data_IF_333768221236
#
_entry.id   IF_333768221236
#
_cell.length_a   1.000
_cell.length_b   1.000
_cell.length_c   1.000
_cell.angle_alpha   90.00
_cell.angle_beta   90.00
_cell.angle_gamma   90.00
#
_symmetry.space_group_name_H-M   'P 1'
#
loop_
_entity.id
_entity.type
_entity.pdbx_description
1 polymer ?
#
# COMPACT_ATOMS: atom_id res chain seq x y z
N UNK A 1 -11.30 4.02 -34.41
CA UNK A 1 -10.30 5.44 -33.42
C UNK A 1 -9.66 4.44 -32.48
N UNK A 2 -8.02 3.93 -32.27
CA UNK A 2 -7.34 3.31 -31.17
C UNK A 2 -7.55 4.70 -30.10
N UNK A 3 -8.12 4.20 -28.92
CA UNK A 3 -8.16 5.22 -27.94
C UNK A 3 -6.71 5.57 -26.98
N UNK A 4 -6.02 5.39 -27.12
CA UNK A 4 -4.47 5.55 -26.36
C UNK A 4 -3.87 6.97 -27.10
N UNK A 5 -4.10 6.79 -28.75
CA UNK A 5 -3.27 7.94 -29.25
C UNK A 5 -3.22 9.45 -28.85
N UNK A 6 -3.82 10.03 -28.39
CA UNK A 6 -4.48 10.80 -27.53
C UNK A 6 -4.23 11.75 -25.99
N UNK A 7 -3.41 11.17 -25.69
CA UNK A 7 -2.72 11.26 -23.99
C UNK A 7 -1.31 12.21 -23.53
N UNK A 8 -2.16 13.00 -24.48
CA UNK A 8 -0.56 14.22 -24.48
C UNK A 8 0.17 14.48 -23.04
N UNK A 9 -0.32 13.37 -22.03
CA UNK A 9 0.34 13.57 -21.08
C UNK A 9 1.26 12.70 -20.24
N UNK A 10 1.85 11.41 -21.12
CA UNK A 10 2.40 10.45 -21.15
C UNK A 10 3.59 10.55 -21.69
N UNK A 11 4.13 11.20 -21.94
CA UNK A 11 5.18 11.11 -23.27
C UNK A 11 6.74 11.17 -21.98
N UNK A 12 7.09 9.64 -21.90
CA UNK A 12 8.33 9.29 -21.06
C UNK A 12 7.80 7.89 -20.24
N UNK A 13 6.54 8.08 -19.98
CA UNK A 13 6.58 7.01 -19.16
C UNK A 13 6.23 5.90 -19.71
N UNK A 14 6.45 4.90 -18.66
CA UNK A 14 6.36 3.12 -18.69
C UNK A 14 4.97 2.37 -18.43
N UNK A 15 4.69 2.20 -19.54
CA UNK A 15 3.08 1.70 -19.46
C UNK A 15 2.86 0.22 -18.70
N UNK A 16 2.08 -0.07 -17.61
CA UNK A 16 1.88 -1.13 -17.11
C UNK A 16 0.08 -1.24 -17.46
N UNK A 17 -0.22 -2.47 -17.58
CA UNK A 17 -1.54 -2.48 -18.67
C UNK A 17 -2.00 -4.24 -17.86
N UNK A 18 -3.08 -4.19 -16.71
CA UNK A 18 -3.58 -5.15 -15.98
C UNK A 18 -4.88 -5.57 -17.25
N UNK A 19 -4.58 -6.72 -17.82
CA UNK A 19 -5.78 -7.78 -18.15
C UNK A 19 -6.66 -8.38 -17.56
N UNK A 20 -7.54 -7.70 -16.47
CA UNK A 20 -7.78 -8.58 -15.63
C UNK A 20 -9.01 -9.39 -16.10
N UNK A 21 -9.75 -10.20 -15.18
CA UNK A 21 -10.65 -10.98 -15.07
C UNK A 21 -10.12 -12.32 -15.94
N UNK A 22 -9.20 -12.11 -16.32
CA UNK A 22 -8.38 -14.01 -16.34
C UNK A 22 -9.06 -15.29 -16.21
N UNK A 23 -9.67 -14.69 -14.60
CA UNK A 23 -10.08 -16.24 -14.17
C UNK A 23 -11.62 -16.49 -15.16
N UNK A 24 -12.44 -15.33 -15.74
CA UNK A 24 -13.49 -15.52 -16.58
C UNK A 24 -13.58 -16.46 -17.92
N UNK A 25 -14.55 -17.29 -17.93
CA UNK A 25 -14.99 -17.70 -19.36
C UNK A 25 -15.12 -16.25 -21.00
N UNK A 26 -14.35 -16.28 -21.43
CA UNK A 26 -14.74 -15.31 -22.25
C UNK A 26 -14.18 -14.00 -22.36
N UNK A 27 -12.87 -13.72 -21.20
CA UNK A 27 -12.29 -12.72 -21.13
C UNK A 27 -11.24 -12.99 -22.20
N UNK A 28 -11.08 -11.05 -22.78
CA UNK A 28 -10.05 -11.36 -23.91
C UNK A 28 -8.77 -11.64 -23.44
N UNK A 29 -8.07 -12.34 -24.72
CA UNK A 29 -6.58 -12.52 -23.91
C UNK A 29 -5.80 -10.97 -23.75
N UNK A 30 -4.63 -11.44 -23.33
CA UNK A 30 -3.93 -10.31 -23.10
C UNK A 30 -2.92 -9.80 -24.81
N UNK A 31 -3.10 -10.91 -25.37
CA UNK A 31 -2.56 -10.59 -26.78
C UNK A 31 -3.74 -10.18 -27.66
N UNK A 32 -5.30 -10.69 -27.07
CA UNK A 32 -6.38 -9.65 -27.98
C UNK A 32 -6.46 -8.19 -27.80
N UNK A 33 -6.39 -8.23 -26.05
CA UNK A 33 -5.68 -6.75 -26.03
C UNK A 33 -5.15 -6.02 -26.91
N UNK A 34 -3.67 -6.18 -26.67
CA UNK A 34 -2.70 -5.88 -26.84
C UNK A 34 -2.70 -5.51 -28.93
N UNK A 35 -3.30 -6.03 -29.01
CA UNK A 35 -4.09 -5.67 -30.35
C UNK A 35 -5.09 -4.86 -30.47
N UNK A 36 -5.79 -4.62 -30.14
CA UNK A 36 -7.27 -3.73 -30.10
C UNK A 36 -6.43 -2.51 -29.92
N UNK A 37 -5.68 -2.87 -28.59
CA UNK A 37 -5.04 -1.61 -27.94
C UNK A 37 -3.90 -0.82 -29.40
N UNK A 38 -3.26 -1.53 -30.17
CA UNK A 38 -2.15 -1.62 -30.81
C UNK A 38 -1.15 -1.07 -29.95
N UNK A 39 -0.92 -1.51 -29.00
CA UNK A 39 0.13 -1.70 -28.12
C UNK A 39 1.63 -2.19 -29.34
N UNK A 40 1.89 -2.60 -30.24
CA UNK A 40 2.57 -2.53 -31.06
C UNK A 40 3.21 -1.33 -31.97
N UNK A 41 2.28 -0.70 -32.33
CA UNK A 41 2.24 0.72 -33.27
C UNK A 41 3.16 1.88 -32.31
N UNK A 42 2.71 1.50 -30.76
CA UNK A 42 3.77 2.46 -29.61
C UNK A 42 4.87 2.76 -30.51
N UNK A 43 5.34 4.10 -29.94
CA UNK A 43 6.78 4.06 -30.08
C UNK A 43 7.73 3.84 -29.26
N UNK A 44 8.78 3.09 -29.81
CA UNK A 44 9.94 2.12 -29.58
C UNK A 44 10.24 2.95 -28.38
N UNK A 45 10.26 3.87 -28.00
CA UNK A 45 11.16 4.87 -26.89
C UNK A 45 9.95 4.90 -25.66
N UNK A 46 8.87 4.19 -25.54
CA UNK A 46 8.57 3.67 -24.86
C UNK A 46 8.36 1.89 -23.85
N UNK A 47 8.47 2.22 -23.28
CA UNK A 47 8.26 0.49 -22.15
C UNK A 47 6.71 0.07 -22.14
N UNK A 48 6.47 -0.50 -22.30
CA UNK A 48 5.02 -1.12 -22.20
C UNK A 48 4.80 -2.79 -22.07
N UNK A 49 4.67 -3.28 -20.86
CA UNK A 49 3.98 -4.58 -20.89
C UNK A 49 2.43 -4.89 -20.57
N UNK A 50 2.06 -5.96 -20.87
CA UNK A 50 0.18 -6.19 -20.56
C UNK A 50 0.70 -7.09 -19.54
N UNK A 51 0.14 -7.76 -18.42
CA UNK A 51 0.05 -8.80 -17.74
C UNK A 51 -1.31 -9.42 -17.90
N UNK A 52 -1.81 -10.66 -17.96
CA UNK A 52 -2.82 -11.23 -17.55
C UNK A 52 -3.29 -11.01 -16.48
N UNK A 53 -4.30 -10.83 -15.56
CA UNK A 53 -4.40 -11.11 -14.37
C UNK A 53 -5.90 -11.35 -13.65
N UNK A 54 -5.84 -11.40 -12.66
CA UNK A 54 -7.48 -11.85 -12.07
C UNK A 54 -7.00 -10.77 -10.19
N UNK A 55 -8.04 -10.14 -10.44
CA UNK A 55 -8.29 -9.14 -8.76
C UNK A 55 -9.03 -10.10 -8.22
N UNK A 56 -9.31 -11.02 -8.60
CA UNK A 56 -10.42 -11.75 -7.96
C UNK A 56 -9.15 -13.25 -7.05
N UNK A 57 -8.32 -13.99 -7.57
CA UNK A 57 -7.20 -14.63 -7.59
C UNK A 57 -6.47 -14.28 -6.98
N UNK A 58 -5.83 -12.91 -7.64
CA UNK A 58 -4.65 -12.34 -7.55
C UNK A 58 -3.50 -12.94 -8.45
N UNK A 59 -3.62 -13.67 -8.91
CA UNK A 59 -2.72 -14.19 -10.22
C UNK A 59 -2.40 -12.93 -11.30
N UNK A 60 -1.22 -13.17 -11.90
CA UNK A 60 -0.63 -12.16 -12.27
C UNK A 60 -0.36 -10.46 -12.14
N UNK A 61 -1.27 -10.15 -10.84
CA UNK A 61 -0.84 -8.81 -9.61
C UNK A 61 0.30 -8.71 -9.65
N UNK A 62 1.00 -9.59 -9.05
CA UNK A 62 2.65 -9.60 -8.56
C UNK A 62 3.71 -9.11 -9.72
N UNK A 63 3.36 -10.18 -10.74
CA UNK A 63 3.81 -10.39 -11.91
C UNK A 63 4.15 -8.55 -12.60
N UNK A 64 3.05 -8.48 -12.69
CA UNK A 64 2.41 -7.01 -13.49
C UNK A 64 3.20 -5.61 -12.83
N UNK A 65 3.54 -5.52 -11.04
CA UNK A 65 3.50 -4.85 -10.15
C UNK A 65 4.93 -4.46 -10.56
N UNK A 66 5.74 -5.85 -10.27
CA UNK A 66 7.22 -5.95 -10.16
C UNK A 66 7.72 -5.78 -11.80
N UNK A 67 7.10 -5.81 -12.74
CA UNK A 67 7.80 -5.16 -13.53
C UNK A 67 7.66 -3.70 -13.72
N UNK A 68 6.80 -2.90 -13.44
CA UNK A 68 6.24 -1.10 -13.22
C UNK A 68 7.54 -0.60 -12.45
N UNK A 69 8.15 -1.10 -11.25
CA UNK A 69 8.87 -1.01 -10.13
C UNK A 69 10.11 -1.84 -10.51
N UNK A 70 10.72 -1.26 -10.79
CA UNK A 70 12.36 -1.72 -10.84
C UNK A 70 12.66 -2.11 -9.80
N UNK A 71 12.83 -3.43 -9.15
CA UNK A 71 13.11 -3.86 -7.94
C UNK A 71 12.42 -4.18 -6.99
N UNK A 72 10.84 -4.43 -7.46
CA UNK A 72 10.12 -5.11 -6.96
C UNK A 72 9.12 -4.18 -5.81
N UNK A 73 7.89 -3.97 -5.26
CA UNK A 73 6.78 -3.32 -4.57
C UNK A 73 7.73 -2.73 -3.67
N UNK A 74 8.87 -3.45 -3.05
CA UNK A 74 9.84 -2.75 -1.66
C UNK A 74 11.21 -1.92 -2.47
N UNK A 75 11.30 -1.94 -3.52
CA UNK A 75 12.05 -1.19 -3.82
C UNK A 75 12.05 0.51 -3.85
N UNK A 76 10.99 1.42 -3.70
CA UNK A 76 10.54 2.66 -3.78
C UNK A 76 10.67 2.56 -1.69
N UNK A 77 9.79 2.00 -1.03
CA UNK A 77 10.30 1.88 0.71
C UNK A 77 11.26 2.03 1.02
N UNK A 78 12.62 0.89 -0.01
CA UNK A 78 13.76 1.09 0.53
C UNK A 78 14.65 2.05 0.24
N UNK A 79 14.51 2.94 -1.08
CA UNK A 79 15.13 4.44 -1.90
C UNK A 79 14.79 5.25 -0.38
N UNK A 80 13.27 5.66 -0.10
CA UNK A 80 13.12 6.24 0.68
C UNK A 80 13.92 6.21 1.99
N UNK A 81 13.50 4.33 2.75
CA UNK A 81 14.88 4.34 3.93
C UNK A 81 15.92 4.47 4.21
N UNK A 82 16.32 4.08 3.23
CA UNK A 82 17.81 4.47 2.70
C UNK A 82 18.14 6.27 2.81
N UNK A 83 17.76 6.82 1.77
CA UNK A 83 17.68 8.49 2.13
C UNK A 83 17.69 9.17 3.50
N UNK A 84 16.72 8.62 4.05
CA UNK A 84 16.39 8.73 5.25
C UNK A 84 17.39 8.46 6.47
N UNK A 85 17.95 7.15 5.98
CA UNK A 85 18.89 6.81 7.07
C UNK A 85 20.52 7.80 6.70
N UNK A 86 20.62 8.16 5.64
CA UNK A 86 21.77 9.32 4.99
C UNK A 86 21.49 10.64 5.66
N UNK A 87 20.11 11.08 5.57
CA UNK A 87 19.99 11.92 6.49
C UNK A 87 20.11 12.19 8.10
N UNK A 88 20.22 11.03 8.42
CA UNK A 88 20.60 10.69 9.83
C UNK A 88 19.60 10.51 10.81
N UNK A 89 18.29 9.63 9.90
CA UNK A 89 17.25 8.77 10.42
C UNK A 89 17.47 7.31 11.35
N UNK A 90 16.75 7.08 12.13
CA UNK A 90 17.29 6.08 13.04
C UNK A 90 15.87 4.85 12.28
N UNK A 91 15.73 4.12 11.61
CA UNK A 91 14.71 2.86 11.30
C UNK A 91 15.09 1.58 11.96
N UNK A 92 13.70 1.66 12.87
CA UNK A 92 13.89 0.32 14.09
C UNK A 92 12.70 -0.52 13.46
N UNK A 93 12.88 -1.97 12.80
CA UNK A 93 12.13 -2.65 12.68
C UNK A 93 11.58 -3.83 13.56
N UNK A 94 10.62 -4.57 13.26
CA UNK A 94 9.94 -5.01 14.90
C UNK A 94 10.11 -4.49 16.16
N UNK A 95 9.70 -3.25 15.85
CA UNK A 95 9.25 -2.35 17.36
C UNK A 95 7.84 -2.00 17.53
N UNK A 96 7.19 -2.84 17.44
CA UNK A 96 5.38 -2.66 17.62
C UNK A 96 5.51 -1.33 19.04
N UNK A 97 4.66 -0.41 18.32
CA UNK A 97 3.98 0.46 19.61
C UNK A 97 2.68 -0.24 20.23
N UNK A 98 3.33 -0.07 21.57
CA UNK A 98 2.36 -0.25 22.47
C UNK A 98 1.04 0.72 22.45
N UNK A 99 1.35 1.46 23.42
CA UNK A 99 0.70 2.93 23.60
C UNK A 99 1.68 3.90 23.11
N UNK A 100 0.85 5.50 23.43
CA UNK A 100 1.07 6.94 22.94
C UNK A 100 1.69 7.08 24.82
N UNK A 101 2.94 7.86 24.97
CA UNK A 101 3.20 8.51 26.57
C UNK A 101 2.49 9.91 26.38
N UNK A 102 1.29 10.11 27.06
CA UNK A 102 1.09 11.43 27.47
C UNK A 102 1.08 12.11 28.78
N UNK A 103 1.17 13.03 29.03
CA UNK A 103 1.91 13.42 29.79
C UNK A 103 -0.20 13.88 30.65
N UNK A 104 -0.14 14.37 31.89
CA UNK A 104 -1.54 15.45 32.48
C UNK A 104 -1.58 16.49 31.77
N UNK A 105 -1.20 17.24 31.25
CA UNK A 105 -1.15 18.37 30.11
C UNK A 105 -2.10 17.55 29.01
N UNK A 106 -2.07 16.38 28.85
CA UNK A 106 -2.76 15.58 26.91
C UNK A 106 -1.78 16.06 26.06
N UNK A 107 -0.46 16.24 26.20
CA UNK A 107 0.00 16.69 25.16
C UNK A 107 1.16 15.19 25.74
N UNK A 108 1.59 14.97 23.92
CA UNK A 108 2.14 13.37 23.56
C UNK A 108 3.70 13.61 23.83
N UNK A 109 4.51 12.92 24.57
CA UNK A 109 6.16 12.51 24.66
C UNK A 109 6.77 11.47 24.44
N UNK A 110 5.77 10.72 24.26
CA UNK A 110 7.21 9.34 22.91
C UNK A 110 5.88 8.82 22.69
N UNK A 111 6.44 7.35 22.69
CA UNK A 111 5.71 5.97 22.68
C UNK A 111 6.28 4.74 23.64
N UNK A 112 5.24 3.98 24.02
CA UNK A 112 5.61 2.81 24.82
C UNK A 112 6.14 1.27 23.67
N UNK A 113 6.89 0.96 23.49
CA UNK A 113 7.22 -0.42 23.15
C UNK A 113 6.35 -1.41 23.57
N UNK A 114 6.48 -2.75 22.89
CA UNK A 114 5.75 -3.52 23.00
C UNK A 114 6.58 -4.64 24.09
N UNK A 115 7.59 -4.25 24.18
CA UNK A 115 8.78 -4.69 25.11
C UNK A 115 8.75 -3.74 26.67
N UNK A 116 7.55 -2.50 26.83
CA UNK A 116 8.06 -1.82 27.56
C UNK A 116 9.07 -0.62 27.86
N UNK A 117 9.63 -0.60 26.77
CA UNK A 117 10.50 0.31 26.41
C UNK A 117 10.30 1.89 26.15
N UNK A 118 10.53 2.81 26.74
CA UNK A 118 9.86 4.34 26.08
C UNK A 118 11.19 4.17 25.30
N UNK A 119 10.79 5.29 24.09
CA UNK A 119 10.74 6.09 23.36
C UNK A 119 10.46 7.36 23.58
N UNK A 120 11.18 8.42 23.98
CA UNK A 120 11.17 10.05 24.57
C UNK A 120 11.09 10.94 22.81
N UNK A 121 9.96 11.57 22.93
CA UNK A 121 9.71 12.58 21.59
C UNK A 121 8.98 13.84 21.96
N UNK A 122 9.34 14.73 21.33
CA UNK A 122 8.89 15.90 21.43
C UNK A 122 7.13 16.01 20.18
N UNK A 123 7.35 15.19 19.57
CA UNK A 123 6.44 15.22 18.22
C UNK A 123 6.29 13.92 17.99
N UNK A 124 5.16 13.06 17.85
CA UNK A 124 4.87 11.84 17.44
C UNK A 124 4.31 11.72 16.15
N UNK A 125 4.50 11.53 15.27
CA UNK A 125 3.43 11.48 13.77
C UNK A 125 3.34 10.12 13.23
N UNK A 126 1.73 9.78 13.50
CA UNK A 126 1.36 8.01 13.02
C UNK A 126 0.85 8.32 12.22
N UNK A 127 1.61 7.04 11.44
CA UNK A 127 0.96 6.55 9.70
C UNK A 127 0.03 5.38 9.71
N UNK A 128 -0.51 5.10 11.65
CA UNK A 128 -1.41 4.00 11.37
C UNK A 128 -2.85 4.35 10.99
N UNK A 129 -3.53 3.44 11.09
CA UNK A 129 -5.12 4.09 11.12
C UNK A 129 -5.57 4.52 11.97
N UNK A 130 -6.90 6.04 11.78
CA UNK A 130 -7.31 6.50 12.37
C UNK A 130 -7.59 5.66 14.21
N UNK A 131 -8.11 4.42 13.70
CA UNK A 131 -8.49 3.45 14.56
C UNK A 131 -7.48 2.80 15.61
N UNK A 132 -6.23 2.27 14.91
CA UNK A 132 -5.57 2.09 15.80
C UNK A 132 -4.74 3.35 16.45
N UNK A 133 -4.19 4.36 16.08
CA UNK A 133 -3.83 5.48 16.64
C UNK A 133 -5.06 5.81 18.05
N UNK A 134 -6.17 6.28 17.66
CA UNK A 134 -7.21 6.95 18.58
C UNK A 134 -7.51 5.84 19.55
N UNK A 135 -7.55 4.62 19.36
CA UNK A 135 -8.73 3.98 20.30
C UNK A 135 -7.64 2.62 20.82
N UNK A 136 -6.95 2.30 20.29
CA UNK A 136 -5.81 1.41 20.69
C UNK A 136 -4.18 1.97 21.08
N UNK A 137 -3.73 2.83 20.57
CA UNK A 137 -2.40 3.38 20.76
C UNK A 137 -2.76 4.50 21.69
N UNK A 138 -3.74 5.05 22.02
CA UNK A 138 -3.81 6.72 22.88
C UNK A 138 -4.47 6.12 24.41
N UNK A 139 -3.81 6.30 25.73
CA UNK A 139 -4.79 5.99 26.70
C UNK A 139 -6.22 6.22 27.01
N UNK A 140 -7.27 4.93 27.17
CA UNK A 140 -8.62 5.50 27.30
C UNK A 140 -9.20 6.88 28.19
N UNK A 141 -8.38 7.73 28.82
CA UNK A 141 -8.92 8.67 29.44
C UNK A 141 -8.52 10.28 28.96
N UNK A 142 -7.48 10.01 27.42
CA UNK A 142 -7.14 11.25 27.11
C UNK A 142 -7.88 11.90 26.03
N UNK A 143 -8.87 11.13 25.53
CA UNK A 143 -9.97 11.31 24.08
C UNK A 143 -11.24 11.72 25.06
N UNK A 144 -12.10 12.57 24.05
CA UNK A 144 -13.58 12.76 24.24
C UNK A 144 -14.41 11.72 23.87
N UNK A 145 -14.69 10.83 24.91
CA UNK A 145 -16.07 10.02 24.37
C UNK A 145 -16.97 10.33 23.40
N UNK A 146 -17.16 10.96 22.64
CA UNK A 146 -17.93 11.54 21.67
C UNK A 146 -16.79 11.35 20.24
N UNK A 147 -15.80 12.14 20.27
CA UNK A 147 -14.50 11.75 19.53
C UNK A 147 -13.86 9.83 19.23
N UNK A 148 -14.24 9.63 20.29
CA UNK A 148 -14.05 7.84 19.89
C UNK A 148 -14.86 7.58 19.36
N UNK A 149 -16.13 7.87 19.85
CA UNK A 149 -17.46 7.10 18.85
C UNK A 149 -17.78 7.91 17.59
N UNK A 150 -17.00 8.83 17.23
CA UNK A 150 -17.19 9.20 15.91
C UNK A 150 -15.90 8.27 14.83
N UNK A 151 -14.47 8.11 15.57
CA UNK A 151 -13.46 7.26 15.24
C UNK A 151 -14.23 5.54 14.90
N UNK A 152 -14.85 5.11 15.69
CA UNK A 152 -15.54 3.67 15.61
C UNK A 152 -16.57 4.01 14.48
N UNK A 153 -17.30 4.42 14.31
CA UNK A 153 -18.80 5.02 13.45
C UNK A 153 -18.06 5.49 11.59
N UNK A 154 -16.60 5.58 11.72
CA UNK A 154 -15.96 5.88 10.38
C UNK A 154 -16.00 4.89 9.84
N UNK A 155 -16.46 4.81 8.07
CA UNK A 155 -16.31 3.82 7.25
C UNK A 155 -14.95 3.76 6.67
N UNK A 156 -14.14 2.34 7.22
CA UNK A 156 -13.17 2.55 6.50
C UNK A 156 -12.90 1.60 5.27
N UNK A 157 -13.71 1.53 4.16
CA UNK A 157 -13.65 1.15 2.74
C UNK A 157 -13.28 1.66 1.99
N UNK A 158 -12.20 1.38 2.05
CA UNK A 158 -11.07 1.47 1.00
C UNK A 158 -11.24 0.20 -0.22
N UNK A 159 -10.67 0.46 -1.35
CA UNK A 159 -11.07 -0.72 -2.07
C UNK A 159 -9.51 -1.40 -2.61
N UNK A 160 -9.15 -1.92 -0.84
CA UNK A 160 -7.61 -2.06 -0.90
C UNK A 160 -7.51 -3.95 -0.79
N UNK A 161 -6.86 -4.07 -1.36
CA UNK A 161 -7.26 -6.03 -1.84
C UNK A 161 -6.14 -6.73 -0.91
N UNK A 162 -6.64 -6.76 0.23
CA UNK A 162 -5.39 -7.78 1.05
C UNK A 162 -6.02 -9.16 0.86
N UNK A 163 -5.31 -10.08 0.42
CA UNK A 163 -5.32 -11.40 0.39
C UNK A 163 -4.40 -12.19 1.51
N UNK A 164 -5.22 -12.28 2.83
CA UNK A 164 -4.78 -13.28 3.92
C UNK A 164 -4.73 -14.76 3.01
N UNK A 165 -3.59 -15.38 2.50
CA UNK A 165 -3.42 -16.90 2.67
C UNK A 165 -4.04 -17.68 4.24
N UNK A 166 -4.92 -17.85 4.36
CA UNK A 166 -5.15 -18.68 5.42
C UNK A 166 -4.91 -20.36 5.14
N UNK A 167 -3.71 -20.74 5.08
CA UNK A 167 -3.09 -21.96 5.35
C UNK A 167 -4.13 -23.18 5.38
N UNK A 168 -5.42 -23.58 4.86
CA UNK A 168 -5.79 -24.93 5.15
C UNK A 168 -4.72 -26.27 5.46
N UNK A 169 -4.68 -26.48 6.81
CA UNK A 169 -4.26 -27.92 6.86
C UNK A 169 -5.13 -28.94 6.24
N UNK A 170 -4.24 -29.66 5.24
CA UNK A 170 -4.80 -30.91 4.88
C UNK A 170 -5.78 -31.65 5.87
N UNK A 171 -6.91 -32.43 5.33
CA UNK A 171 -7.47 -33.00 6.25
C UNK A 171 -6.80 -34.54 5.96
N UNK A 172 -6.42 -35.69 6.70
CA UNK A 172 -6.34 -36.42 7.06
C UNK A 172 -5.49 -36.96 6.01
#
# INVERSE_FOLDING_TARGET
MPALKNIKRLSGASLLILANKQDIKGALSPEEIAKVLNLEAMDKTRHWRIVGCSAYTGEGLIEGFDWYVEGGMGSVSLAIGNAAKEAGAHIITRADVKQLLVEDSGRVNGVLLGDGMPVHSLIVLSNATPYKTFKELTPDDVLPDDFIRAIKNSDYSSAGFEKRKFGHGKPN
#
